data_IF_233031000265
#
_entry.id   IF_233031000265
#
_cell.length_a   1.000
_cell.length_b   1.000
_cell.length_c   1.000
_cell.angle_alpha   90.00
_cell.angle_beta   90.00
_cell.angle_gamma   90.00
#
_symmetry.space_group_name_H-M   'P 1'
#
loop_
_entity.id
_entity.type
_entity.pdbx_description
1 polymer ?
#
# COMPACT_ATOMS: atom_id res chain seq x y z
N UNK A 1 -29.49 -1.09 0.48
CA UNK A 1 -28.25 -1.29 0.38
C UNK A 1 -27.96 -2.27 1.62
N UNK A 2 -28.44 -3.33 1.25
CA UNK A 2 -29.00 -4.57 2.51
C UNK A 2 -27.61 -5.49 2.40
N UNK A 3 -26.99 -5.65 3.54
CA UNK A 3 -26.25 -6.84 4.03
C UNK A 3 -24.65 -6.58 3.30
N UNK A 4 -24.02 -5.64 3.05
CA UNK A 4 -22.32 -6.10 2.61
C UNK A 4 -21.88 -6.23 3.80
N UNK A 5 -20.91 -7.12 3.54
CA UNK A 5 -20.42 -8.06 4.55
C UNK A 5 -19.20 -6.66 5.42
N UNK A 6 -18.46 -7.22 6.63
CA UNK A 6 -18.34 -5.94 7.15
C UNK A 6 -16.99 -5.42 6.96
N UNK A 7 -16.25 -7.02 6.16
CA UNK A 7 -14.75 -7.07 5.51
C UNK A 7 -15.11 -6.32 4.18
N UNK A 8 -16.09 -6.33 3.72
CA UNK A 8 -15.96 -5.82 2.04
C UNK A 8 -16.63 -4.03 2.22
N UNK A 9 -17.37 -4.28 3.25
CA UNK A 9 -17.15 -2.52 3.43
C UNK A 9 -16.11 -1.99 3.74
N UNK A 10 -15.26 -2.65 4.57
CA UNK A 10 -13.82 -2.38 4.91
C UNK A 10 -12.77 -2.23 3.84
N UNK A 11 -13.00 -3.31 2.38
CA UNK A 11 -12.26 -3.18 1.66
C UNK A 11 -12.45 -2.14 0.58
N UNK A 12 -13.51 -1.82 0.82
CA UNK A 12 -14.04 -0.60 -0.19
C UNK A 12 -13.70 0.75 0.13
N UNK A 13 -14.06 0.89 1.66
CA UNK A 13 -14.12 2.69 2.53
C UNK A 13 -12.56 2.55 2.57
N UNK A 14 -11.96 1.53 3.44
CA UNK A 14 -10.52 1.84 4.42
C UNK A 14 -9.46 1.12 3.01
N UNK A 15 -9.55 0.85 1.76
CA UNK A 15 -9.42 0.20 0.38
C UNK A 15 -9.41 1.82 -0.59
N UNK A 16 -10.07 2.79 -0.90
CA UNK A 16 -10.10 3.81 -1.23
C UNK A 16 -9.55 4.78 -0.16
N UNK A 17 -9.52 4.73 0.72
CA UNK A 17 -9.09 6.02 1.82
C UNK A 17 -6.87 5.45 1.55
N UNK A 18 -6.86 4.33 1.72
CA UNK A 18 -5.52 3.92 1.21
C UNK A 18 -5.13 4.06 0.10
N UNK A 19 -5.59 4.12 -1.33
CA UNK A 19 -5.07 4.35 -2.51
C UNK A 19 -4.70 5.95 -2.31
N UNK A 20 -6.12 6.13 -1.91
CA UNK A 20 -5.59 8.53 -2.06
C UNK A 20 -4.56 8.87 -1.13
N UNK A 21 -4.78 8.10 -0.05
CA UNK A 21 -2.99 8.39 0.75
C UNK A 21 -1.65 7.89 0.32
N UNK A 22 -1.58 6.93 -0.35
CA UNK A 22 -0.69 6.01 -0.89
C UNK A 22 -0.11 6.97 -2.44
N UNK A 23 -1.10 7.67 -3.03
CA UNK A 23 -0.67 8.28 -3.88
C UNK A 23 -0.54 9.44 -3.61
N UNK A 24 -0.82 10.54 -2.72
CA UNK A 24 0.20 11.51 -2.13
C UNK A 24 1.19 10.47 -1.39
N UNK A 25 1.33 9.92 -0.69
CA UNK A 25 2.72 9.38 -0.59
C UNK A 25 3.63 8.91 -1.05
N UNK A 26 3.60 8.25 -1.95
CA UNK A 26 4.55 8.39 -3.71
C UNK A 26 4.73 9.41 -4.42
N UNK A 27 3.83 10.07 -4.66
CA UNK A 27 3.84 11.71 -5.13
C UNK A 27 4.87 12.12 -4.10
N UNK A 28 5.47 12.49 -3.11
CA UNK A 28 5.99 13.33 -1.78
C UNK A 28 7.36 12.70 -2.19
N UNK A 29 7.17 11.44 -1.69
CA UNK A 29 8.40 10.14 -2.06
C UNK A 29 9.28 10.31 -3.18
N UNK A 30 8.73 10.71 -4.41
CA UNK A 30 9.27 10.90 -5.87
C UNK A 30 9.70 12.55 -5.91
N UNK A 31 9.47 13.56 -5.41
CA UNK A 31 9.65 14.89 -4.97
C UNK A 31 10.56 14.74 -4.39
N UNK A 32 10.92 14.10 -3.44
CA UNK A 32 12.34 13.84 -2.41
C UNK A 32 13.50 12.88 -3.09
N UNK A 33 12.88 11.96 -3.79
CA UNK A 33 13.65 10.56 -4.36
C UNK A 33 13.83 10.13 -5.80
N UNK A 34 13.51 11.31 -6.41
CA UNK A 34 12.81 10.50 -7.82
C UNK A 34 13.20 9.17 -7.79
N UNK A 35 12.29 8.63 -8.78
CA UNK A 35 12.61 7.29 -8.90
C UNK A 35 13.24 7.28 -10.47
N UNK A 36 13.89 6.24 -10.41
CA UNK A 36 15.04 6.06 -11.33
C UNK A 36 14.93 4.64 -11.90
N UNK A 37 14.35 4.53 -13.26
CA UNK A 37 13.72 3.16 -14.18
C UNK A 37 12.08 3.85 -14.64
N UNK A 38 11.99 2.22 -15.83
CA UNK A 38 11.10 2.60 -16.85
C UNK A 38 9.42 2.50 -15.84
N UNK A 39 8.38 2.81 -16.76
CA UNK A 39 7.10 2.80 -16.32
C UNK A 39 6.68 1.66 -15.72
N UNK A 40 7.42 0.47 -15.26
CA UNK A 40 7.35 -0.66 -14.54
C UNK A 40 7.73 -0.27 -12.69
N UNK A 41 8.67 0.11 -13.15
CA UNK A 41 9.77 0.20 -11.86
C UNK A 41 8.33 1.61 -11.04
N UNK A 42 8.03 2.38 -12.16
CA UNK A 42 6.99 3.48 -11.28
C UNK A 42 5.95 2.89 -10.86
N UNK A 43 5.60 2.20 -11.39
CA UNK A 43 4.35 1.04 -10.97
C UNK A 43 4.81 0.53 -9.80
N UNK A 44 5.38 -0.37 -9.88
CA UNK A 44 5.92 -1.19 -8.66
C UNK A 44 6.06 -0.54 -7.22
N UNK A 45 6.79 1.30 -7.89
CA UNK A 45 6.98 2.15 -6.24
C UNK A 45 5.33 2.05 -6.04
N UNK A 46 4.22 2.82 -6.46
CA UNK A 46 2.65 2.92 -6.06
C UNK A 46 2.57 1.91 -5.98
N UNK A 47 2.30 0.81 -6.15
CA UNK A 47 1.91 -0.61 -5.34
C UNK A 47 2.73 -0.85 -4.41
N UNK A 48 4.05 -0.49 -3.97
CA UNK A 48 4.65 -0.90 -2.76
C UNK A 48 4.15 0.10 -2.12
N UNK A 49 3.96 1.39 -2.17
CA UNK A 49 3.96 2.17 -1.12
C UNK A 49 2.12 1.90 -0.94
N UNK A 50 0.96 1.74 -1.59
CA UNK A 50 -0.05 1.50 -1.70
C UNK A 50 -0.04 0.09 -0.42
N UNK A 51 0.76 -1.01 -0.27
CA UNK A 51 0.72 -1.80 0.16
C UNK A 51 0.89 -1.14 1.90
N UNK A 52 2.22 -0.95 1.98
CA UNK A 52 2.67 0.05 2.91
C UNK A 52 1.64 0.84 3.79
N UNK A 53 1.07 1.30 2.95
CA UNK A 53 -0.19 2.62 3.54
C UNK A 53 -1.11 1.85 4.34
N UNK A 54 -1.74 0.90 3.31
CA UNK A 54 -2.78 0.14 3.26
C UNK A 54 -3.56 -0.08 4.57
N UNK A 55 -2.31 -0.56 5.61
CA UNK A 55 -3.03 -1.26 7.10
C UNK A 55 -3.40 0.24 7.34
N UNK A 56 -2.98 1.14 7.85
CA UNK A 56 -3.58 1.88 8.60
C UNK A 56 -4.65 2.06 8.17
N UNK A 57 -5.51 3.12 7.55
CA UNK A 57 -6.33 3.31 6.99
C UNK A 57 -7.53 1.70 6.99
N UNK A 58 -7.21 0.59 6.39
CA UNK A 58 -8.12 -0.49 6.96
C UNK A 58 -8.56 -0.92 7.85
N UNK A 59 -7.56 -0.64 8.66
CA UNK A 59 -7.39 -1.18 10.31
C UNK A 59 -8.46 -0.15 10.98
N UNK A 60 -8.55 1.60 10.60
CA UNK A 60 -9.23 1.97 11.20
C UNK A 60 -10.43 2.15 10.95
N UNK A 61 -10.92 1.86 9.38
CA UNK A 61 -11.98 1.77 8.87
C UNK A 61 -12.63 -0.03 9.39
N UNK A 62 -11.85 -0.80 9.01
CA UNK A 62 -12.64 -2.01 9.79
C UNK A 62 -12.65 -2.24 11.15
N UNK A 63 -11.40 -1.79 11.95
CA UNK A 63 -11.55 -2.04 13.22
C UNK A 63 -12.57 -1.22 13.95
N UNK A 64 -12.74 -0.27 14.12
CA UNK A 64 -13.21 1.16 14.59
C UNK A 64 -14.60 1.05 14.21
N UNK A 65 -15.01 1.29 12.83
CA UNK A 65 -16.69 1.55 12.08
C UNK A 65 -17.03 0.37 11.81
N UNK A 66 -16.11 -1.03 11.67
CA UNK A 66 -17.10 -2.46 11.46
C UNK A 66 -16.91 -3.37 12.11
N UNK A 67 -15.80 -3.00 12.89
CA UNK A 67 -15.66 -4.12 14.44
C UNK A 67 -15.26 -5.38 13.85
N UNK A 68 -14.12 -5.32 12.72
CA UNK A 68 -13.92 -6.55 12.25
C UNK A 68 -13.25 -7.41 13.20
N UNK A 69 -13.59 -9.12 12.73
CA UNK A 69 -12.16 -9.61 13.88
C UNK A 69 -10.61 -9.75 13.76
N UNK A 70 -10.42 -9.62 14.84
CA UNK A 70 -8.98 -9.48 14.98
C UNK A 70 -7.91 -10.38 13.40
N UNK A 71 -8.20 -11.61 13.39
CA UNK A 71 -7.97 -12.60 12.19
C UNK A 71 -7.83 -12.12 10.79
N UNK A 72 -9.08 -11.47 10.66
CA UNK A 72 -9.17 -10.94 9.33
C UNK A 72 -8.63 -9.54 9.61
N UNK A 73 -8.34 -8.77 10.76
CA UNK A 73 -7.50 -7.43 10.41
C UNK A 73 -6.15 -7.71 10.34
N UNK A 74 -5.35 -8.80 10.97
CA UNK A 74 -4.33 -9.20 11.04
C UNK A 74 -3.75 -9.95 9.30
N UNK A 75 -5.02 -10.58 8.97
CA UNK A 75 -4.90 -10.71 7.96
C UNK A 75 -4.88 -9.59 6.76
N UNK A 76 -5.31 -8.81 6.50
CA UNK A 76 -5.68 -7.66 6.00
C UNK A 76 -4.29 -6.84 5.96
N UNK A 77 -3.55 -6.32 7.24
CA UNK A 77 -2.32 -5.94 7.35
C UNK A 77 -1.62 -6.44 7.37
N UNK A 78 -1.16 -7.82 7.21
CA UNK A 78 -0.04 -8.92 7.32
C UNK A 78 -0.02 -8.97 5.50
N UNK A 79 -0.76 -9.18 5.03
CA UNK A 79 -1.53 -9.38 3.38
C UNK A 79 -1.00 -7.97 2.69
N UNK A 80 -1.29 -6.56 3.01
CA UNK A 80 -1.25 -5.37 2.54
C UNK A 80 0.30 -5.32 2.42
N UNK A 81 1.21 -5.49 3.94
CA UNK A 81 2.44 -5.60 4.17
C UNK A 81 3.48 -6.58 2.86
N UNK A 82 2.78 -7.48 2.99
CA UNK A 82 3.37 -8.44 1.98
C UNK A 82 3.46 -8.10 1.02
N UNK A 83 2.23 -8.04 0.21
CA UNK A 83 2.20 -7.09 -1.46
C UNK A 83 2.98 -6.16 -1.55
N UNK A 84 2.97 -5.41 -0.57
CA UNK A 84 3.73 -4.19 -0.67
C UNK A 84 5.33 -4.47 -1.04
N UNK A 85 5.68 -5.21 0.12
CA UNK A 85 7.28 -5.75 0.06
C UNK A 85 8.16 -6.44 -1.04
N UNK A 86 7.10 -7.14 -1.79
CA UNK A 86 6.94 -7.93 -2.59
C UNK A 86 7.17 -6.86 -3.98
N UNK A 87 6.43 -5.55 -3.84
CA UNK A 87 6.32 -4.87 -4.86
C UNK A 87 7.29 -3.93 -5.01
N UNK A 88 8.35 -3.34 -3.81
CA UNK A 88 9.29 -2.86 -3.50
C UNK A 88 10.47 -4.05 -3.93
N UNK A 89 10.45 -5.26 -3.41
CA UNK A 89 11.62 -5.76 -3.71
C UNK A 89 11.83 -5.91 -5.73
N UNK A 90 10.83 -6.29 -6.56
CA UNK A 90 10.54 -5.91 -7.44
C UNK A 90 10.67 -4.83 -8.26
N UNK A 91 10.33 -3.50 -7.49
CA UNK A 91 10.88 -2.15 -7.83
C UNK A 91 12.18 -2.50 -7.90
N UNK A 92 13.24 -2.42 -6.70
CA UNK A 92 14.44 -2.89 -6.73
C UNK A 92 15.37 -3.30 -8.09
N UNK A 93 14.75 -4.57 -8.07
CA UNK A 93 15.21 -5.32 -9.16
C UNK A 93 15.58 -4.50 -10.51
N UNK A 94 14.17 -3.91 -11.26
CA UNK A 94 13.60 -3.05 -12.02
C UNK A 94 13.96 -1.43 -12.30
N UNK A 95 15.14 -1.00 -11.15
CA UNK A 95 15.10 0.14 -11.04
C UNK A 95 17.01 0.27 -10.71
N UNK A 96 17.39 -1.36 -11.03
CA UNK A 96 19.03 -1.18 -11.01
C UNK A 96 20.09 -0.91 -9.77
N UNK A 97 20.78 -1.30 -9.80
CA UNK A 97 22.35 -0.83 -8.51
C UNK A 97 21.91 0.30 -8.34
N UNK A 98 22.34 1.34 -9.04
CA UNK A 98 22.49 2.35 -8.70
C UNK A 98 21.51 3.65 -8.11
N UNK A 99 20.34 3.15 -8.21
CA UNK A 99 18.73 3.57 -7.41
C UNK A 99 18.92 2.90 -5.84
N UNK A 100 20.14 2.26 -5.55
CA UNK A 100 20.32 2.24 -3.93
C UNK A 100 21.65 2.71 -3.06
N UNK A 101 22.42 2.67 -4.13
CA UNK A 101 23.48 3.40 -3.62
C UNK A 101 23.12 5.37 -2.99
N UNK A 102 22.57 5.91 -4.08
CA UNK A 102 21.89 7.01 -3.90
C UNK A 102 20.90 7.34 -3.02
N UNK A 103 20.97 6.09 -2.12
CA UNK A 103 19.63 5.78 -0.97
C UNK A 103 20.47 5.54 0.59
N UNK A 104 21.70 5.35 0.63
CA UNK A 104 22.40 5.19 1.52
C UNK A 104 23.36 6.47 2.14
#
# INVERSE_FOLDING_TARGET
MDNLPPLVATLILGGSIAVILAFFVARKSHRNKPVKGGAVAHLLHYLGALGVVAPAPLLLVGGFGFRIAFGQAAGLCLGSLGLGFLALMLFAVFSGPESVEAQS
#
